data_IF_197024315190
#
_entry.id   IF_197024315190
#
_cell.length_a   1.000
_cell.length_b   1.000
_cell.length_c   1.000
_cell.angle_alpha   90.00
_cell.angle_beta   90.00
_cell.angle_gamma   90.00
#
_symmetry.space_group_name_H-M   'P 1'
#
loop_
_entity.id
_entity.type
_entity.pdbx_description
1 polymer ?
#
# COMPACT_ATOMS: atom_id res chain seq x y z
N UNK A 1 37.18 44.26 41.20
CA UNK A 1 35.99 43.29 41.95
C UNK A 1 35.35 43.09 40.33
N UNK A 2 34.87 43.90 39.91
CA UNK A 2 33.49 44.12 39.04
C UNK A 2 33.78 43.53 37.82
N UNK A 3 35.13 43.27 37.06
CA UNK A 3 35.56 42.97 35.67
C UNK A 3 35.83 41.86 35.68
N UNK A 4 36.24 40.82 36.93
CA UNK A 4 36.01 39.22 36.38
C UNK A 4 34.88 38.62 37.24
N UNK A 5 33.85 39.58 37.62
CA UNK A 5 32.26 38.80 37.48
C UNK A 5 31.66 39.10 36.24
N UNK A 6 32.11 40.40 35.50
CA UNK A 6 31.59 40.46 34.41
C UNK A 6 32.13 38.95 33.08
N UNK A 7 33.47 38.91 32.93
CA UNK A 7 33.62 38.13 31.92
C UNK A 7 33.11 36.24 32.40
N UNK A 8 33.09 36.30 34.09
CA UNK A 8 32.72 35.16 34.11
C UNK A 8 30.95 35.04 33.90
N UNK A 9 30.00 35.82 33.77
CA UNK A 9 28.96 35.55 33.04
C UNK A 9 28.95 35.44 31.90
N UNK A 10 29.60 36.27 31.41
CA UNK A 10 29.33 36.32 29.66
C UNK A 10 29.75 34.83 29.03
N UNK A 11 31.16 34.35 29.80
CA UNK A 11 31.48 33.74 29.69
C UNK A 11 30.44 31.63 29.83
N UNK A 12 30.04 32.27 30.73
CA UNK A 12 28.19 31.37 31.26
C UNK A 12 27.38 31.57 30.05
N UNK A 13 26.94 32.66 29.47
CA UNK A 13 25.27 32.76 28.92
C UNK A 13 26.19 32.48 27.50
N UNK A 14 27.44 32.44 26.81
CA UNK A 14 27.66 31.76 25.60
C UNK A 14 27.67 30.65 25.77
N UNK A 15 28.32 29.70 26.71
CA UNK A 15 28.04 28.42 26.53
C UNK A 15 26.72 27.87 26.92
N UNK A 16 25.81 28.96 27.86
CA UNK A 16 24.40 28.28 28.13
C UNK A 16 23.74 28.46 26.56
N UNK A 17 24.03 29.68 25.82
CA UNK A 17 23.47 29.59 24.64
C UNK A 17 23.67 29.24 22.99
N UNK A 18 25.41 28.60 23.16
CA UNK A 18 25.82 27.90 22.42
C UNK A 18 26.09 26.07 22.49
N UNK A 19 25.51 25.86 23.33
CA UNK A 19 25.16 24.17 23.83
C UNK A 19 23.68 24.04 23.76
N UNK A 20 23.09 24.99 23.80
CA UNK A 20 21.25 24.87 23.93
C UNK A 20 20.72 24.91 22.31
N UNK A 21 21.98 25.28 21.47
CA UNK A 21 21.40 25.55 19.95
C UNK A 21 21.44 24.50 19.53
N UNK A 22 21.95 23.52 19.57
CA UNK A 22 21.87 21.95 18.86
C UNK A 22 20.46 21.56 18.19
N UNK A 23 19.37 22.05 19.25
CA UNK A 23 17.96 21.36 18.67
C UNK A 23 17.08 22.56 17.81
N UNK A 24 18.00 23.84 17.32
CA UNK A 24 17.22 24.61 16.62
C UNK A 24 17.14 24.68 15.23
N UNK A 25 18.59 23.58 14.72
CA UNK A 25 18.34 23.06 13.15
C UNK A 25 18.24 21.84 12.62
N UNK A 26 17.78 20.91 13.88
CA UNK A 26 17.26 19.53 13.40
C UNK A 26 15.76 19.75 13.31
N UNK A 27 15.81 18.95 12.25
CA UNK A 27 14.19 18.62 11.82
C UNK A 27 13.58 17.67 12.61
N UNK A 28 12.28 17.81 12.80
CA UNK A 28 11.52 17.48 13.87
C UNK A 28 11.23 15.91 13.68
N UNK A 29 11.95 14.93 14.07
CA UNK A 29 11.42 13.68 13.51
C UNK A 29 10.19 12.87 13.01
N UNK A 30 9.23 13.97 14.04
CA UNK A 30 7.50 13.84 13.91
C UNK A 30 6.69 14.36 12.68
N UNK A 31 7.62 15.56 12.56
CA UNK A 31 7.38 15.89 10.89
C UNK A 31 7.80 15.28 9.70
N UNK A 32 8.30 14.39 10.05
CA UNK A 32 8.88 12.83 8.60
C UNK A 32 7.85 12.18 8.68
N UNK A 33 7.16 12.31 7.37
CA UNK A 33 5.61 11.55 7.26
C UNK A 33 6.55 10.12 6.44
N UNK A 34 5.80 9.00 7.67
CA UNK A 34 6.16 7.99 7.32
C UNK A 34 4.67 6.72 7.09
N UNK A 35 5.02 5.60 6.59
CA UNK A 35 3.40 4.68 6.73
C UNK A 35 3.94 4.15 8.03
N UNK A 36 2.95 4.56 9.09
CA UNK A 36 2.67 3.68 10.51
C UNK A 36 2.33 2.58 10.54
N UNK A 37 1.17 2.19 9.73
CA UNK A 37 0.75 0.91 9.84
C UNK A 37 1.68 -0.31 8.52
N UNK A 38 0.91 -1.66 8.42
CA UNK A 38 1.39 -2.27 7.35
C UNK A 38 1.64 -1.80 6.07
N UNK A 39 0.68 -0.80 4.97
CA UNK A 39 0.31 -0.66 4.25
C UNK A 39 0.78 0.67 4.17
N UNK A 40 1.46 1.10 3.04
CA UNK A 40 2.16 2.20 2.52
C UNK A 40 1.37 2.80 1.70
N UNK A 41 1.79 4.55 1.87
CA UNK A 41 1.17 5.60 1.12
C UNK A 41 2.10 6.03 0.22
N UNK A 42 1.12 6.43 -1.28
CA UNK A 42 1.37 6.60 -2.30
C UNK A 42 0.64 7.85 -2.73
N UNK A 43 1.73 8.73 -3.86
CA UNK A 43 1.16 9.52 -4.35
C UNK A 43 1.31 9.96 -5.95
N UNK A 44 0.62 9.98 -6.57
CA UNK A 44 0.49 10.15 -8.15
C UNK A 44 -0.64 11.01 -8.47
N UNK A 45 0.71 11.88 -8.74
CA UNK A 45 -0.14 13.51 -9.65
C UNK A 45 -1.15 13.49 -8.40
N UNK A 46 -2.61 14.13 -9.31
CA UNK A 46 -3.44 14.65 -7.66
C UNK A 46 -4.58 13.09 -7.25
N UNK A 47 -3.98 11.98 -7.34
CA UNK A 47 -4.22 11.04 -6.48
C UNK A 47 -3.22 10.12 -5.52
N UNK A 48 -4.31 10.36 -3.66
CA UNK A 48 -3.58 10.21 -2.76
C UNK A 48 -3.87 8.83 -2.29
N UNK A 49 -2.73 7.74 -2.68
CA UNK A 49 -3.67 6.45 -2.19
C UNK A 49 -2.98 5.85 -0.88
N UNK A 50 -3.92 5.78 0.34
CA UNK A 50 -3.80 5.33 1.47
C UNK A 50 -3.61 4.09 2.05
N UNK A 51 -2.75 4.06 2.80
CA UNK A 51 -2.23 2.38 3.19
C UNK A 51 -2.78 1.14 2.10
N UNK A 52 -2.30 1.01 1.26
CA UNK A 52 -1.76 0.27 0.57
C UNK A 52 -1.10 -1.01 0.57
N UNK A 53 -2.23 -2.13 0.98
CA UNK A 53 -1.60 -3.39 1.11
C UNK A 53 -2.16 -4.28 -0.03
N UNK A 54 -1.53 -5.63 0.53
CA UNK A 54 -1.68 -6.60 -0.49
C UNK A 54 -1.66 -7.88 0.16
N UNK A 55 -3.04 -8.59 -0.04
CA UNK A 55 -3.19 -9.60 0.34
C UNK A 55 -3.22 -10.92 -0.23
N UNK A 56 -2.68 -11.73 0.19
CA UNK A 56 -2.70 -13.20 -0.89
C UNK A 56 -2.79 -14.38 -0.22
N UNK A 57 -3.72 -15.40 -1.01
CA UNK A 57 -3.98 -16.59 -0.27
C UNK A 57 -3.42 -17.66 -0.91
N UNK A 58 -3.65 -19.08 -0.84
CA UNK A 58 -3.09 -20.21 -0.96
C UNK A 58 -2.81 -20.13 -2.60
N UNK A 59 -4.32 -20.13 -3.07
CA UNK A 59 -4.12 -20.11 -4.43
C UNK A 59 -3.02 -18.90 -5.66
N UNK A 60 -2.45 -17.77 -4.37
CA UNK A 60 -1.44 -16.93 -4.87
C UNK A 60 -2.02 -15.67 -5.83
N UNK A 61 -3.08 -16.09 -5.69
CA UNK A 61 -3.97 -14.90 -6.06
C UNK A 61 -4.20 -13.61 -5.31
N UNK A 62 -4.08 -12.35 -5.59
CA UNK A 62 -3.53 -10.94 -4.86
C UNK A 62 -4.85 -9.89 -4.45
N UNK A 63 -5.33 -9.89 -3.71
CA UNK A 63 -6.19 -8.21 -3.28
C UNK A 63 -5.59 -7.18 -3.02
N UNK A 64 -5.53 -6.00 -3.63
CA UNK A 64 -5.58 -4.53 -3.22
C UNK A 64 -5.83 -4.45 -2.53
N UNK A 65 -5.97 -3.84 -1.02
CA UNK A 65 -6.89 -3.20 -0.18
C UNK A 65 -5.76 -1.50 -0.09
N UNK A 66 -7.36 -0.59 -0.65
CA UNK A 66 -6.36 0.85 -0.30
C UNK A 66 -7.31 1.56 0.15
N UNK A 67 -7.13 3.15 0.30
CA UNK A 67 -8.07 4.33 0.60
C UNK A 67 -7.59 5.47 -0.75
N UNK A 68 -8.00 5.35 -1.45
CA UNK A 68 -7.62 6.19 -2.66
C UNK A 68 -8.49 7.58 -3.02
N UNK A 69 -8.10 8.82 -2.62
CA UNK A 69 -8.43 10.05 -2.13
C UNK A 69 -8.41 10.80 -3.55
N UNK A 70 -8.68 11.34 -4.75
CA UNK A 70 -9.10 12.12 -5.94
C UNK A 70 -8.81 13.58 -5.48
N UNK A 71 -8.12 14.38 -5.77
CA UNK A 71 -8.15 15.46 -4.77
C UNK A 71 -8.62 16.41 -6.82
N UNK A 72 -8.66 15.31 -8.15
CA UNK A 72 -8.82 16.33 -9.16
C UNK A 72 -10.96 15.91 -9.23
N UNK A 73 -11.05 16.71 -9.56
CA UNK A 73 -12.28 17.53 -10.21
C UNK A 73 -13.60 16.41 -11.34
N UNK A 74 -12.28 14.55 -11.90
CA UNK A 74 -12.57 14.30 -12.45
C UNK A 74 -12.74 13.08 -12.35
N UNK A 75 -13.70 12.04 -12.29
CA UNK A 75 -13.16 10.26 -12.10
C UNK A 75 -12.01 10.56 -12.90
N UNK A 76 -11.24 9.57 -12.39
CA UNK A 76 -9.92 9.25 -12.64
C UNK A 76 -9.98 7.11 -13.30
N UNK A 77 -9.10 6.78 -13.83
CA UNK A 77 -8.92 5.52 -14.15
C UNK A 77 -7.49 5.04 -13.26
N UNK A 78 -7.17 4.69 -12.61
CA UNK A 78 -6.22 4.29 -11.88
C UNK A 78 -5.44 3.01 -12.21
N UNK A 79 -4.64 2.72 -13.70
CA UNK A 79 -4.02 1.24 -13.49
C UNK A 79 -2.97 1.01 -12.26
N UNK A 80 -2.71 0.04 -11.97
CA UNK A 80 -1.70 -0.92 -10.92
C UNK A 80 -1.44 -2.39 -11.71
N UNK A 81 -0.14 -1.98 -12.15
CA UNK A 81 0.28 -3.17 -12.84
C UNK A 81 1.15 -3.65 -11.54
N UNK A 82 0.66 -4.97 -11.57
CA UNK A 82 1.56 -6.16 -10.76
C UNK A 82 2.90 -6.31 -10.95
N UNK A 83 4.49 -5.94 -11.17
CA UNK A 83 5.24 -6.60 -11.25
C UNK A 83 5.60 -8.24 -11.01
N UNK A 84 5.20 -9.15 -11.83
CA UNK A 84 5.87 -10.13 -11.02
C UNK A 84 5.90 -10.93 -12.19
N UNK A 85 7.04 -12.16 -12.32
CA UNK A 85 7.04 -13.02 -13.65
C UNK A 85 5.68 -12.88 -14.34
N UNK A 86 4.87 -12.87 -14.50
CA UNK A 86 3.69 -12.41 -16.03
C UNK A 86 3.02 -10.92 -14.97
N UNK A 87 3.72 -9.82 -15.54
CA UNK A 87 2.55 -8.55 -15.22
C UNK A 87 1.32 -8.52 -15.43
N UNK A 88 0.51 -8.23 -13.82
CA UNK A 88 -1.09 -7.98 -14.18
C UNK A 88 -1.67 -6.60 -13.84
N UNK A 89 -2.23 -6.27 -14.76
CA UNK A 89 -2.84 -4.79 -14.31
C UNK A 89 -4.01 -5.05 -13.94
N UNK A 90 -4.40 -4.21 -12.62
CA UNK A 90 -5.82 -3.78 -12.22
C UNK A 90 -6.19 -2.13 -12.79
N UNK A 91 -7.24 -2.20 -12.99
CA UNK A 91 -7.69 -0.92 -13.37
C UNK A 91 -9.10 -0.56 -12.30
N UNK A 92 -8.69 0.38 -11.63
CA UNK A 92 -9.35 0.73 -10.24
C UNK A 92 -9.93 1.88 -10.48
N UNK A 93 -11.06 2.65 -10.57
CA UNK A 93 -11.81 3.61 -10.89
C UNK A 93 -11.66 4.69 -9.02
N UNK A 94 -11.23 5.45 -9.44
CA UNK A 94 -10.88 6.81 -8.58
C UNK A 94 -12.12 7.95 -8.63
N UNK A 95 -13.16 7.76 -7.67
CA UNK A 95 -13.93 8.81 -7.83
C UNK A 95 -13.92 10.56 -7.12
N UNK A 96 -13.62 11.47 -7.51
CA UNK A 96 -13.99 12.74 -6.78
C UNK A 96 -14.09 12.20 -4.78
N UNK A 97 -12.89 12.85 -4.41
CA UNK A 97 -13.13 12.50 -3.14
C UNK A 97 -12.61 11.42 -2.85
N UNK A 98 -13.55 10.53 -2.08
CA UNK A 98 -12.90 9.07 -1.24
C UNK A 98 -13.46 8.02 -1.96
N UNK A 99 -12.70 7.20 -2.46
CA UNK A 99 -12.50 6.20 -2.82
C UNK A 99 -12.01 4.59 -1.80
N UNK A 100 -12.96 3.55 -1.44
CA UNK A 100 -12.03 2.26 -1.17
C UNK A 100 -12.06 1.35 -1.90
N UNK A 101 -10.99 0.62 -1.52
CA UNK A 101 -10.69 -0.39 -2.75
C UNK A 101 -10.39 -1.84 -1.60
N UNK A 102 -10.59 -2.63 -2.35
CA UNK A 102 -10.48 -3.92 -1.72
C UNK A 102 -10.75 -4.05 -0.16
N UNK A 103 -11.97 -3.53 -0.09
CA UNK A 103 -12.61 -3.06 1.54
C UNK A 103 -14.00 -4.39 1.21
N UNK A 104 -13.88 -5.22 2.29
CA UNK A 104 -14.83 -6.53 1.73
C UNK A 104 -16.65 -5.73 0.93
N UNK A 105 -16.83 -6.25 0.07
CA UNK A 105 -17.90 -6.19 -0.25
C UNK A 105 -18.13 -5.19 -0.63
N UNK A 106 -17.46 -3.76 -1.23
CA UNK A 106 -17.29 -2.45 -1.73
C UNK A 106 -17.09 -2.44 -2.86
N UNK A 107 -15.60 -2.98 -2.99
CA UNK A 107 -14.81 -2.80 -4.41
C UNK A 107 -13.76 -3.49 -4.28
N UNK A 108 -13.91 -5.11 -5.06
CA UNK A 108 -13.39 -5.51 -4.93
C UNK A 108 -12.04 -5.51 -5.88
N UNK A 109 -10.76 -5.67 -5.85
CA UNK A 109 -9.72 -5.27 -6.26
C UNK A 109 -8.53 -6.45 -6.43
N UNK A 110 -8.85 -7.67 -7.15
CA UNK A 110 -8.37 -8.65 -7.12
C UNK A 110 -7.12 -9.22 -8.04
N UNK A 111 -5.99 -9.37 -8.22
CA UNK A 111 -4.94 -9.71 -9.31
C UNK A 111 -5.48 -11.15 -9.12
N UNK A 112 -5.67 -12.28 -10.43
CA UNK A 112 -5.93 -13.35 -10.38
C UNK A 112 -4.28 -13.88 -10.98
N UNK A 113 -3.94 -15.49 -10.88
CA UNK A 113 -2.57 -15.52 -11.19
C UNK A 113 -1.26 -14.85 -10.82
N UNK A 114 -1.40 -14.20 -9.51
CA UNK A 114 0.03 -13.34 -9.10
C UNK A 114 1.25 -14.05 -9.01
N UNK A 115 0.56 -15.79 -8.55
CA UNK A 115 1.81 -16.38 -7.73
C UNK A 115 2.50 -15.85 -6.62
N UNK A 116 1.96 -14.61 -5.36
CA UNK A 116 2.57 -14.00 -4.72
C UNK A 116 2.89 -14.93 -3.68
N UNK A 117 3.54 -14.49 -2.65
CA UNK A 117 3.44 -15.41 -1.50
C UNK A 117 3.46 -14.78 -0.07
N UNK A 118 2.70 -14.75 1.08
CA UNK A 118 3.08 -14.28 1.93
C UNK A 118 4.74 -14.03 2.64
N UNK A 119 4.65 -12.90 3.00
CA UNK A 119 6.42 -12.08 3.67
C UNK A 119 7.12 -11.89 2.62
N UNK A 120 7.18 -12.04 1.32
CA UNK A 120 7.68 -11.37 0.26
C UNK A 120 7.19 -9.96 -0.21
N UNK A 121 8.02 -9.11 -0.48
CA UNK A 121 7.58 -7.58 -1.36
C UNK A 121 7.42 -7.62 -2.86
N UNK A 122 6.50 -7.21 -3.29
CA UNK A 122 5.87 -6.90 -4.58
C UNK A 122 6.50 -5.58 -5.03
N UNK A 123 6.66 -5.29 -6.13
CA UNK A 123 7.08 -3.87 -6.79
C UNK A 123 5.64 -3.68 -7.51
N UNK A 124 5.13 -2.88 -7.13
CA UNK A 124 3.75 -2.24 -8.04
C UNK A 124 3.62 -0.89 -8.13
N UNK A 125 3.50 -0.93 -9.98
CA UNK A 125 3.75 0.60 -10.75
C UNK A 125 1.94 1.31 -10.56
N UNK A 126 1.96 2.21 -9.88
CA UNK A 126 0.71 2.95 -10.20
C UNK A 126 0.80 4.09 -10.98
N UNK A 127 -0.46 4.25 -11.71
CA UNK A 127 -0.33 5.63 -12.98
C UNK A 127 -1.74 5.52 -13.12
N UNK A 128 -1.80 6.60 -13.54
CA UNK A 128 -3.16 7.23 -14.23
C UNK A 128 -2.92 7.99 -15.08
N UNK A 129 -3.71 8.43 -16.41
CA UNK A 129 -3.84 9.25 -17.07
C UNK A 129 -2.69 9.62 -18.43
N UNK A 130 -2.07 10.46 -18.47
CA UNK A 130 -1.02 11.09 -18.66
C UNK A 130 0.10 11.30 -17.86
N UNK A 131 0.36 10.96 -16.28
CA UNK A 131 1.05 11.67 -15.33
C UNK A 131 1.69 10.22 -15.30
N UNK A 132 3.46 10.97 -14.38
CA UNK A 132 4.27 9.89 -14.37
C UNK A 132 4.04 8.80 -13.13
N UNK A 133 4.17 7.73 -13.55
CA UNK A 133 3.23 6.54 -12.51
C UNK A 133 4.64 6.39 -11.28
N UNK A 134 4.02 5.83 -10.46
CA UNK A 134 5.14 5.73 -9.47
C UNK A 134 5.18 4.24 -9.23
N UNK A 135 6.32 3.99 -8.75
CA UNK A 135 7.05 2.37 -8.58
C UNK A 135 6.61 2.26 -6.86
N UNK A 136 6.38 1.54 -6.49
CA UNK A 136 6.34 0.73 -4.67
C UNK A 136 6.39 -0.47 -4.52
N UNK A 137 7.42 -0.73 -3.89
CA UNK A 137 7.49 -2.18 -2.95
C UNK A 137 6.87 -2.44 -1.98
N UNK A 138 5.66 -3.27 -1.86
CA UNK A 138 4.67 -3.30 -0.90
C UNK A 138 4.77 -4.91 -0.43
N UNK A 139 4.71 -5.22 1.07
CA UNK A 139 5.06 -6.10 1.25
C UNK A 139 3.49 -6.94 1.23
N UNK A 140 3.49 -8.02 0.98
CA UNK A 140 2.55 -9.31 0.56
C UNK A 140 2.27 -9.71 2.19
N UNK A 141 0.95 -9.33 2.49
CA UNK A 141 0.65 -10.01 3.69
C UNK A 141 -0.37 -11.63 3.12
N UNK A 142 -0.85 -12.40 4.40
CA UNK A 142 -1.85 -13.19 3.79
C UNK A 142 -2.90 -13.16 5.26
N UNK A 143 -4.49 -13.60 4.97
CA UNK A 143 -5.41 -13.90 5.77
C UNK A 143 -5.48 -14.81 6.69
N UNK A 144 -4.11 -15.07 7.34
CA UNK A 144 -3.87 -16.05 8.53
C UNK A 144 -4.49 -15.18 9.72
N UNK A 145 -4.08 -13.94 9.84
CA UNK A 145 -4.45 -13.29 11.05
C UNK A 145 -5.70 -12.90 10.50
N UNK A 146 -6.66 -12.70 11.73
CA UNK A 146 -7.93 -12.02 11.78
C UNK A 146 -8.30 -10.90 11.29
N UNK A 147 -7.32 -9.78 11.34
CA UNK A 147 -7.25 -8.64 10.84
C UNK A 147 -7.39 -8.56 9.32
N UNK A 148 -6.72 -9.34 8.58
CA UNK A 148 -6.28 -9.51 7.13
C UNK A 148 -7.55 -10.56 6.97
N UNK A 149 -8.22 -11.41 7.55
CA UNK A 149 -8.83 -12.68 6.52
C UNK A 149 -10.14 -11.86 5.89
N UNK A 150 -10.82 -10.96 6.14
CA UNK A 150 -12.16 -10.39 5.86
C UNK A 150 -11.43 -9.88 4.08
N UNK A 151 -9.87 -9.53 3.92
CA UNK A 151 -9.58 -9.17 3.31
C UNK A 151 -8.91 -10.15 1.41
N UNK A 152 -8.86 -11.13 1.93
CA UNK A 152 -8.64 -12.40 1.20
C UNK A 152 -9.25 -12.75 0.26
N UNK A 153 -8.32 -12.70 -0.91
CA UNK A 153 -8.91 -13.18 -2.10
C UNK A 153 -10.16 -14.09 -2.21
N UNK A 154 -9.57 -15.44 -1.56
CA UNK A 154 -10.26 -16.41 -1.81
C UNK A 154 -12.17 -15.75 -1.34
N UNK A 155 -12.03 -15.17 -0.86
CA UNK A 155 -13.63 -14.51 -0.20
C UNK A 155 -14.64 -13.81 -1.41
N UNK A 156 -13.69 -13.58 -2.49
CA UNK A 156 -14.15 -12.84 -3.63
C UNK A 156 -13.90 -13.27 -5.20
N UNK A 157 -13.29 -14.30 -5.04
CA UNK A 157 -12.93 -15.16 -6.68
C UNK A 157 -14.16 -16.85 -6.12
N UNK A 158 -14.71 -16.60 -7.31
CA UNK A 158 -15.57 -17.95 -7.05
C UNK A 158 -14.37 -19.25 -7.47
N UNK A 159 -14.40 -20.42 -6.14
CA UNK A 159 -13.79 -21.71 -6.67
C UNK A 159 -13.71 -21.88 -8.09
N UNK A 160 -12.69 -22.25 -8.61
CA UNK A 160 -11.94 -22.77 -9.73
C UNK A 160 -13.52 -23.92 -9.63
N UNK A 161 -14.00 -23.99 -11.02
CA UNK A 161 -15.19 -24.63 -11.39
C UNK A 161 -14.70 -26.06 -11.69
N UNK A 162 -14.23 -27.06 -10.81
CA UNK A 162 -14.28 -28.39 -11.14
C UNK A 162 -14.99 -28.88 -12.43
N UNK A 163 -13.89 -29.10 -13.79
CA UNK A 163 -14.95 -29.55 -14.66
C UNK A 163 -15.09 -30.80 -14.32
N UNK A 164 -16.59 -31.43 -14.16
CA UNK A 164 -16.73 -32.63 -13.38
C UNK A 164 -16.12 -33.57 -14.73
N UNK A 165 -15.24 -34.39 -14.29
CA UNK A 165 -14.51 -35.85 -14.53
C UNK A 165 -15.61 -36.15 -15.51
N UNK A 166 -15.53 -36.61 -16.94
CA UNK A 166 -16.50 -37.15 -17.65
C UNK A 166 -17.15 -38.30 -17.27
N UNK A 167 -18.17 -38.56 -17.03
CA UNK A 167 -18.67 -40.31 -16.56
C UNK A 167 -18.64 -40.71 -17.82
N UNK A 168 -17.96 -42.46 -17.12
CA UNK A 168 -17.54 -42.87 -18.35
C UNK A 168 -18.83 -44.17 -18.60
N UNK A 169 -18.97 -43.60 -20.06
CA UNK A 169 -19.83 -44.16 -21.23
C UNK A 169 -20.31 -45.52 -20.75
N UNK A 170 -21.38 -45.97 -20.30
CA UNK A 170 -21.75 -47.42 -20.77
C UNK A 170 -21.91 -47.91 -21.59
N UNK A 171 -20.80 -48.53 -22.23
CA UNK A 171 -21.46 -49.62 -23.53
C UNK A 171 -22.82 -50.49 -22.71
N UNK A 172 -23.84 -50.69 -24.18
CA UNK A 172 -24.97 -51.50 -23.90
C UNK A 172 -24.23 -52.63 -24.43
N UNK A 173 -23.87 -53.62 -23.82
CA UNK A 173 -24.26 -54.94 -24.30
C UNK A 173 -25.56 -55.47 -24.25
N UNK A 174 -26.28 -56.02 -25.62
CA UNK A 174 -27.56 -56.52 -25.70
C UNK A 174 -28.14 -56.34 -26.66
#
# INVERSE_FOLDING_TARGET
MTIRALASTALAATLLLGTAGCGIFVDSATLKPYSAGDGLNVNVGGLQLRNVLVITDESGDASLVATIVNDTTNVQYLTVEFRTDTPIDLTVIANEGLTKVGLADDNPAIAIGTALKAGQYVDIYFQYGGQDGVMMSIPVLDGTYELYAPYAPSLFVPEPVVTPSATPSATPEG
#
